data_IF_286335040106
#
_entry.id   IF_286335040106
#
_cell.length_a   1.000
_cell.length_b   1.000
_cell.length_c   1.000
_cell.angle_alpha   90.00
_cell.angle_beta   90.00
_cell.angle_gamma   90.00
#
_symmetry.space_group_name_H-M   'P 1'
#
loop_
_entity.id
_entity.type
_entity.pdbx_description
1 polymer ?
#
# COMPACT_ATOMS: atom_id res chain seq x y z
N UNK A 1 10.66 -2.15 -23.26
CA UNK A 1 9.09 -1.75 -23.97
C UNK A 1 8.03 -1.05 -23.62
N UNK A 2 7.95 0.15 -23.73
CA UNK A 2 7.56 1.23 -23.14
C UNK A 2 6.02 0.72 -22.63
N UNK A 3 5.69 1.05 -21.35
CA UNK A 3 4.72 0.48 -21.07
C UNK A 3 3.42 1.02 -21.07
N UNK A 4 2.18 1.22 -21.59
CA UNK A 4 1.35 2.40 -22.11
C UNK A 4 0.66 1.88 -20.44
N UNK A 5 0.13 3.51 -20.13
CA UNK A 5 -0.08 3.98 -18.99
C UNK A 5 -1.86 3.51 -19.15
N UNK A 6 -2.50 3.05 -18.24
CA UNK A 6 -4.08 2.67 -18.13
C UNK A 6 -4.45 3.86 -18.11
N UNK A 7 -5.80 4.41 -18.10
CA UNK A 7 -6.58 5.19 -18.05
C UNK A 7 -6.38 6.49 -16.65
N UNK A 8 -6.45 5.44 -15.85
CA UNK A 8 -6.31 6.44 -14.30
C UNK A 8 -5.18 5.91 -14.19
N UNK A 9 -3.95 5.91 -14.43
CA UNK A 9 -2.46 5.80 -14.45
C UNK A 9 -2.23 6.98 -15.15
N UNK A 10 -2.58 7.47 -16.20
CA UNK A 10 -2.87 8.66 -17.20
C UNK A 10 -3.38 9.99 -15.98
N UNK A 11 -4.65 9.61 -15.58
CA UNK A 11 -5.50 10.66 -14.66
C UNK A 11 -4.72 10.91 -13.38
N UNK A 12 -4.36 9.81 -13.00
CA UNK A 12 -2.99 10.31 -11.87
C UNK A 12 -1.77 10.96 -11.88
N UNK A 13 -1.11 10.38 -12.95
CA UNK A 13 -0.01 11.51 -13.36
C UNK A 13 -0.30 12.72 -14.05
N UNK A 14 -1.21 13.03 -14.51
CA UNK A 14 -1.63 14.69 -15.00
C UNK A 14 -1.83 15.43 -13.47
N UNK A 15 -2.82 14.74 -12.51
CA UNK A 15 -3.07 15.58 -11.65
C UNK A 15 -1.46 15.86 -10.58
N UNK A 16 -0.67 14.57 -10.34
CA UNK A 16 0.13 14.56 -9.59
C UNK A 16 1.44 15.60 -10.26
N UNK A 17 1.54 15.81 -11.75
CA UNK A 17 2.23 16.64 -12.00
C UNK A 17 1.82 17.59 -12.30
N UNK A 18 0.97 18.35 -12.22
CA UNK A 18 -0.06 19.37 -12.01
C UNK A 18 0.23 20.17 -10.39
N UNK A 19 -0.02 18.84 -9.74
CA UNK A 19 0.71 19.71 -8.10
C UNK A 19 1.95 19.54 -8.08
N UNK A 20 3.10 18.95 -8.45
CA UNK A 20 4.71 19.12 -8.85
C UNK A 20 4.94 20.79 -9.27
N UNK A 21 4.12 21.29 -10.07
CA UNK A 21 4.14 22.31 -11.55
C UNK A 21 4.17 23.32 -10.18
N UNK A 22 3.20 23.24 -9.26
CA UNK A 22 3.07 24.21 -8.18
C UNK A 22 3.83 24.07 -7.51
N UNK A 23 3.91 23.22 -6.36
CA UNK A 23 4.91 22.55 -5.25
C UNK A 23 6.46 22.79 -5.72
N UNK A 24 6.95 23.07 -6.86
CA UNK A 24 8.32 23.23 -7.42
C UNK A 24 8.51 24.42 -7.57
N UNK A 25 7.51 26.00 -7.66
CA UNK A 25 6.96 27.17 -8.21
C UNK A 25 7.16 27.63 -6.27
N UNK A 26 6.50 26.77 -5.34
CA UNK A 26 6.35 27.36 -3.69
C UNK A 26 8.14 27.55 -3.00
N UNK A 27 8.01 28.31 -2.31
CA UNK A 27 9.01 28.48 -1.34
C UNK A 27 8.75 27.49 -0.12
N UNK A 28 7.94 26.93 -0.04
CA UNK A 28 8.03 26.77 1.69
C UNK A 28 7.80 24.54 1.19
N UNK A 29 8.28 23.63 1.91
CA UNK A 29 8.31 22.02 1.63
C UNK A 29 7.00 21.75 1.92
N UNK A 30 6.54 21.23 0.52
CA UNK A 30 5.18 20.50 0.54
C UNK A 30 5.17 19.09 0.47
N UNK A 31 4.35 18.56 1.30
CA UNK A 31 4.33 16.64 0.97
C UNK A 31 2.81 16.69 0.34
N UNK A 32 3.17 15.78 -0.94
CA UNK A 32 2.63 15.43 -2.06
C UNK A 32 2.46 13.78 -1.31
N UNK A 33 0.56 13.36 -1.24
CA UNK A 33 0.83 11.54 -0.93
C UNK A 33 0.03 11.13 -2.39
N UNK A 34 0.38 10.38 -3.13
CA UNK A 34 0.05 9.68 -3.84
C UNK A 34 -0.77 8.03 -2.99
N UNK A 35 -2.22 8.46 -2.89
CA UNK A 35 -2.45 7.16 -2.74
C UNK A 35 -3.65 6.17 -3.68
N UNK A 36 -2.57 4.92 -3.88
CA UNK A 36 -3.40 3.94 -4.82
C UNK A 36 -3.69 3.03 -4.40
N UNK A 37 -4.17 1.89 -4.78
CA UNK A 37 -4.28 0.15 -4.59
C UNK A 37 -3.04 -0.61 -4.80
N UNK A 38 -2.50 -1.42 -3.80
CA UNK A 38 -2.20 -2.13 -4.32
C UNK A 38 -1.94 -3.03 -5.46
N UNK A 39 -1.16 -3.17 -5.98
CA UNK A 39 -1.01 -3.67 -7.84
C UNK A 39 -1.49 -2.69 -9.09
N UNK A 40 -2.24 -1.49 -8.09
CA UNK A 40 -2.42 -0.46 -9.41
C UNK A 40 -1.49 0.20 -10.19
N UNK A 41 0.23 -0.27 -9.97
CA UNK A 41 1.51 0.26 -10.62
C UNK A 41 1.52 1.28 -10.08
N UNK A 42 1.21 1.73 -8.97
CA UNK A 42 2.22 3.20 -8.65
C UNK A 42 3.75 3.61 -8.61
N UNK A 43 4.26 2.74 -8.61
CA UNK A 43 5.69 2.57 -8.92
C UNK A 43 6.36 3.14 -10.82
N UNK A 44 5.17 3.06 -11.38
CA UNK A 44 5.05 3.17 -13.16
C UNK A 44 4.45 4.35 -13.17
N UNK A 45 3.67 5.10 -12.90
CA UNK A 45 2.87 6.06 -12.55
C UNK A 45 4.42 7.05 -12.08
N UNK A 46 4.97 7.20 -10.96
CA UNK A 46 5.67 7.91 -10.63
C UNK A 46 7.25 8.09 -11.50
N UNK A 47 7.71 6.80 -11.59
CA UNK A 47 8.47 6.79 -12.69
C UNK A 47 8.37 7.34 -13.88
N UNK A 48 6.95 7.58 -14.06
CA UNK A 48 6.46 8.53 -15.69
C UNK A 48 6.70 9.65 -15.41
N UNK A 49 6.66 10.17 -13.80
CA UNK A 49 5.48 11.17 -13.60
C UNK A 49 7.45 12.38 -12.98
N UNK A 50 8.33 10.94 -12.87
CA UNK A 50 9.91 11.92 -12.89
C UNK A 50 10.68 11.70 -13.99
N UNK A 51 10.46 11.19 -14.98
CA UNK A 51 10.58 11.28 -16.40
C UNK A 51 9.95 12.79 -16.84
N UNK A 52 8.19 12.83 -17.09
CA UNK A 52 7.73 14.12 -17.72
C UNK A 52 8.34 15.18 -16.83
N UNK A 53 8.42 15.67 -15.29
CA UNK A 53 9.20 16.60 -14.78
C UNK A 53 10.82 16.93 -15.48
N UNK A 54 11.92 15.99 -15.71
CA UNK A 54 12.97 15.96 -16.24
C UNK A 54 12.96 16.68 -17.60
N UNK A 55 11.74 16.11 -18.43
CA UNK A 55 11.28 16.61 -19.90
C UNK A 55 11.05 18.00 -19.89
N UNK A 56 10.15 18.26 -18.91
CA UNK A 56 9.28 19.74 -19.10
C UNK A 56 9.55 20.83 -18.26
N UNK A 57 10.47 20.27 -17.38
CA UNK A 57 11.14 21.18 -15.92
C UNK A 57 12.45 21.90 -16.43
N UNK A 58 12.96 21.86 -17.88
CA UNK A 58 14.55 22.38 -17.84
C UNK A 58 15.13 23.38 -17.03
N UNK A 59 13.88 24.18 -16.43
CA UNK A 59 14.26 25.18 -15.70
C UNK A 59 15.23 25.49 -14.50
N UNK A 60 14.30 24.26 -14.08
CA UNK A 60 14.88 23.22 -12.70
C UNK A 60 15.94 21.98 -12.48
N UNK A 61 17.07 22.12 -11.92
CA UNK A 61 18.49 21.05 -11.76
C UNK A 61 17.26 20.18 -11.26
N UNK A 62 17.07 19.15 -11.26
CA UNK A 62 16.33 18.11 -10.32
C UNK A 62 16.94 16.98 -9.65
N UNK A 63 17.07 16.57 -9.02
CA UNK A 63 18.27 15.48 -8.19
C UNK A 63 16.56 15.18 -7.26
N UNK A 64 16.61 13.54 -6.98
CA UNK A 64 15.93 12.61 -6.64
C UNK A 64 16.33 11.94 -4.97
N UNK A 65 15.93 12.00 -4.35
CA UNK A 65 16.28 10.54 -3.13
C UNK A 65 14.79 9.64 -2.95
N UNK A 66 14.92 8.44 -3.39
CA UNK A 66 13.71 7.14 -3.18
C UNK A 66 14.43 6.69 -1.94
N UNK A 67 13.25 6.43 -1.16
CA UNK A 67 13.65 6.14 0.42
C UNK A 67 12.29 4.63 -0.14
N UNK A 68 12.89 3.64 0.63
CA UNK A 68 11.80 2.55 0.77
C UNK A 68 12.10 1.59 2.05
N UNK A 69 11.21 1.00 2.32
CA UNK A 69 11.85 -0.16 3.68
C UNK A 69 12.33 -1.46 3.10
N UNK A 70 13.20 -2.12 4.14
CA UNK A 70 13.68 -3.33 3.83
C UNK A 70 14.49 -3.30 2.10
N UNK A 71 14.59 -3.96 1.34
CA UNK A 71 15.29 -4.47 0.00
C UNK A 71 13.84 -3.86 -0.77
N UNK A 72 12.95 -3.09 -0.76
CA UNK A 72 12.22 -2.77 -1.62
C UNK A 72 12.93 -1.43 -2.16
N UNK A 73 13.81 -0.58 -1.79
CA UNK A 73 14.45 0.18 -2.76
C UNK A 73 14.88 -0.44 -3.95
N UNK A 74 15.45 -1.75 -3.64
CA UNK A 74 16.72 -2.44 -4.69
C UNK A 74 15.70 -2.92 -5.89
N UNK A 75 14.36 -3.37 -5.47
CA UNK A 75 12.94 -3.61 -6.71
C UNK A 75 12.85 -2.44 -6.95
N UNK A 76 12.16 -1.26 -6.44
CA UNK A 76 12.37 -0.14 -6.98
C UNK A 76 13.32 0.24 -8.20
N UNK A 77 14.46 0.08 -7.77
CA UNK A 77 15.70 0.84 -8.57
C UNK A 77 15.61 0.10 -9.90
N UNK A 78 16.00 -1.18 -9.57
CA UNK A 78 15.53 -1.94 -10.80
C UNK A 78 14.29 -2.10 -11.81
N UNK A 79 13.35 -1.88 -11.17
CA UNK A 79 12.29 -1.45 -11.95
C UNK A 79 12.44 0.10 -12.66
N UNK A 80 13.01 0.88 -11.79
CA UNK A 80 13.11 2.13 -12.82
C UNK A 80 14.09 1.63 -13.57
N UNK A 81 15.40 1.65 -13.41
CA UNK A 81 16.15 1.00 -14.90
C UNK A 81 15.72 0.85 -15.46
N UNK A 82 14.86 -0.60 -15.63
CA UNK A 82 14.22 -1.33 -16.83
C UNK A 82 13.25 -0.10 -17.33
N UNK A 83 12.60 0.54 -17.00
CA UNK A 83 11.50 1.84 -17.38
C UNK A 83 12.35 2.75 -18.42
N UNK A 84 13.80 3.08 -17.76
CA UNK A 84 14.84 4.38 -18.67
C UNK A 84 15.19 4.10 -19.02
N UNK A 85 15.78 1.91 -19.44
CA UNK A 85 17.06 1.36 -20.21
C UNK A 85 16.79 2.27 -21.34
N UNK A 86 15.99 2.58 -22.63
CA UNK A 86 15.53 3.45 -23.88
C UNK A 86 15.93 5.20 -23.82
N UNK A 87 15.44 5.47 -22.67
CA UNK A 87 15.99 6.82 -22.67
C UNK A 87 16.88 7.42 -22.13
N UNK A 88 17.62 6.96 -21.12
CA UNK A 88 18.70 7.33 -20.52
C UNK A 88 18.59 8.82 -19.95
N UNK A 89 16.99 9.28 -19.51
CA UNK A 89 17.02 10.83 -18.69
C UNK A 89 17.02 10.67 -17.46
N UNK A 90 17.21 9.94 -16.70
CA UNK A 90 17.11 9.36 -14.95
C UNK A 90 18.34 7.88 -14.84
N UNK A 91 19.20 8.51 -13.94
CA UNK A 91 20.04 7.83 -13.53
C UNK A 91 19.81 7.48 -12.19
N UNK A 92 19.78 6.03 -12.10
CA UNK A 92 19.51 5.36 -10.56
C UNK A 92 20.69 4.98 -10.15
N UNK A 93 21.25 5.65 -8.77
CA UNK A 93 22.68 5.10 -7.71
C UNK A 93 22.29 4.88 -6.31
N UNK A 94 22.96 4.00 -6.14
CA UNK A 94 23.34 3.53 -4.65
C UNK A 94 24.29 4.56 -4.13
N UNK A 95 24.64 4.50 -2.91
CA UNK A 95 25.27 5.62 -1.91
C UNK A 95 26.74 5.34 -2.66
N UNK A 96 27.63 4.35 -2.97
CA UNK A 96 28.70 3.95 -3.37
C UNK A 96 28.93 4.35 -4.85
N UNK A 97 28.07 4.81 -5.35
CA UNK A 97 27.88 5.05 -6.96
C UNK A 97 28.19 6.42 -7.42
N UNK A 98 27.93 7.13 -6.05
CA UNK A 98 27.67 8.43 -6.38
C UNK A 98 29.28 9.72 -6.23
N UNK A 99 29.42 10.55 -7.27
CA UNK A 99 30.32 11.32 -7.68
C UNK A 99 30.28 12.25 -6.72
N UNK A 100 31.73 13.24 -6.52
CA UNK A 100 31.87 14.18 -5.80
C UNK A 100 31.04 14.55 -4.53
N UNK A 101 30.28 13.37 -3.66
CA UNK A 101 29.26 13.88 -3.02
C UNK A 101 28.34 14.55 -3.03
N UNK A 102 27.67 14.08 -3.91
CA UNK A 102 26.55 15.10 -4.27
C UNK A 102 25.85 14.02 -5.42
N UNK A 103 24.32 14.64 -5.42
CA UNK A 103 23.65 13.82 -6.58
C UNK A 103 23.14 14.55 -7.87
N UNK A 104 23.72 14.29 -8.66
CA UNK A 104 24.00 14.40 -9.64
C UNK A 104 22.53 15.14 -10.12
N UNK A 105 22.52 15.90 -11.43
CA UNK A 105 21.30 16.24 -11.78
C UNK A 105 20.34 15.20 -12.84
N UNK A 106 19.31 15.16 -12.57
CA UNK A 106 18.46 13.66 -12.83
C UNK A 106 18.50 12.22 -12.55
N UNK A 107 19.60 12.76 -11.32
CA UNK A 107 20.00 11.17 -10.58
C UNK A 107 19.05 11.12 -9.78
N UNK A 108 18.68 9.61 -9.33
CA UNK A 108 17.98 9.00 -8.17
C UNK A 108 18.68 8.35 -6.99
N UNK A 109 18.82 8.70 -6.13
CA UNK A 109 19.63 8.04 -5.05
C UNK A 109 18.54 7.15 -3.95
N UNK A 110 19.11 5.69 -3.96
CA UNK A 110 18.13 4.65 -3.75
C UNK A 110 18.51 4.48 -2.16
N UNK A 111 17.67 4.66 -1.28
CA UNK A 111 18.01 4.09 0.07
C UNK A 111 17.04 2.94 0.95
N UNK A 112 17.78 2.21 1.66
CA UNK A 112 16.93 1.76 2.69
C UNK A 112 16.92 2.32 3.89
N UNK A 113 15.49 2.54 4.17
CA UNK A 113 14.56 3.12 5.50
C UNK A 113 15.27 2.44 6.67
N UNK A 114 15.47 1.58 7.12
CA UNK A 114 16.06 0.78 8.09
C UNK A 114 18.01 1.04 8.33
N UNK A 115 18.48 1.66 6.97
CA UNK A 115 19.66 1.69 6.94
C UNK A 115 19.75 3.55 7.40
N UNK A 116 18.27 4.19 7.07
CA UNK A 116 18.56 5.63 7.93
C UNK A 116 18.33 5.88 9.45
N UNK A 117 17.39 4.47 10.19
CA UNK A 117 17.21 4.26 11.47
C UNK A 117 18.44 4.04 11.98
N UNK A 118 18.99 3.65 12.08
CA UNK A 118 20.02 2.43 13.13
C UNK A 118 20.84 3.60 13.77
N UNK A 119 21.27 3.55 14.66
CA UNK A 119 22.16 4.37 15.68
C UNK A 119 23.47 4.90 15.35
N UNK A 120 23.88 3.38 14.90
CA UNK A 120 25.44 3.26 14.27
C UNK A 120 26.26 3.57 12.95
N UNK A 121 25.09 3.66 12.05
CA UNK A 121 24.71 3.82 10.81
C UNK A 121 25.84 4.90 9.96
N UNK A 122 26.87 4.11 9.03
CA UNK A 122 28.20 5.11 8.58
C UNK A 122 27.76 6.64 7.70
N UNK A 123 25.94 5.88 7.34
CA UNK A 123 25.33 7.07 6.22
C UNK A 123 24.86 8.19 6.66
N UNK A 124 24.81 8.20 8.17
CA UNK A 124 24.22 9.22 9.25
C UNK A 124 25.41 10.13 10.20
N UNK A 125 26.15 9.00 10.43
CA UNK A 125 27.45 9.82 11.32
C UNK A 125 28.46 10.20 10.67
N UNK A 126 28.93 11.65 11.23
CA UNK A 126 29.98 12.02 10.91
C UNK A 126 31.28 11.04 11.23
N UNK A 127 32.01 10.62 9.43
CA UNK A 127 32.57 9.95 9.47
C UNK A 127 33.82 10.90 9.43
N UNK A 128 35.32 9.94 9.09
CA UNK A 128 36.56 10.91 8.83
C UNK A 128 36.65 11.14 7.22
N UNK A 129 35.64 10.53 6.71
CA UNK A 129 35.43 11.24 5.03
C UNK A 129 34.48 11.96 4.50
N UNK A 130 33.57 12.59 5.97
CA UNK A 130 32.73 13.20 5.59
C UNK A 130 31.19 12.62 4.57
N UNK A 131 31.51 11.64 4.42
CA UNK A 131 30.49 10.39 3.56
C UNK A 131 29.41 10.36 4.03
N UNK A 132 28.38 11.33 4.47
CA UNK A 132 27.53 10.94 4.81
C UNK A 132 25.95 11.93 4.33
N UNK A 133 24.62 11.33 4.55
CA UNK A 133 23.60 11.76 3.66
C UNK A 133 23.36 13.18 3.88
N UNK A 134 23.29 13.83 5.20
CA UNK A 134 23.28 15.14 5.07
C UNK A 134 24.27 15.85 4.46
N UNK A 135 25.53 15.68 4.46
CA UNK A 135 26.82 16.17 3.50
C UNK A 135 26.26 16.48 1.93
N UNK A 136 25.75 14.99 1.80
CA UNK A 136 25.70 14.54 0.55
C UNK A 136 24.59 15.69 -0.27
N UNK A 137 23.58 15.83 0.36
CA UNK A 137 22.50 16.42 0.43
C UNK A 137 22.43 18.08 0.54
N UNK A 138 23.78 18.65 1.25
CA UNK A 138 24.20 19.94 1.56
C UNK A 138 24.41 20.15 0.23
N UNK A 139 25.29 19.61 -0.34
CA UNK A 139 26.50 19.88 -1.25
C UNK A 139 25.14 19.39 -3.03
N UNK A 140 24.50 18.63 -2.59
CA UNK A 140 23.49 18.39 -4.25
C UNK A 140 22.54 20.14 -3.99
N UNK A 141 22.16 20.73 -2.99
CA UNK A 141 21.67 21.85 -3.00
C UNK A 141 22.19 23.17 -3.22
N UNK A 142 23.61 22.92 -2.25
CA UNK A 142 24.50 24.50 -2.52
C UNK A 142 24.86 24.29 -4.05
N UNK A 143 24.77 22.88 -4.99
CA UNK A 143 25.10 23.27 -6.49
C UNK A 143 23.73 23.78 -7.21
N UNK A 144 22.74 24.19 -6.16
CA UNK A 144 21.85 25.25 -6.97
C UNK A 144 20.57 23.52 -7.59
N UNK A 145 20.51 22.46 -6.76
CA UNK A 145 19.55 21.44 -7.30
C UNK A 145 18.47 21.51 -6.51
N UNK A 146 17.30 21.38 -6.91
CA UNK A 146 16.24 21.00 -6.38
C UNK A 146 15.73 19.68 -5.31
N UNK A 147 15.88 19.25 -4.76
CA UNK A 147 15.54 17.96 -4.09
C UNK A 147 14.21 17.62 -3.90
N UNK A 148 14.07 16.56 -4.85
CA UNK A 148 12.38 15.98 -4.75
C UNK A 148 12.72 14.97 -3.88
N UNK A 149 11.98 14.20 -2.40
CA UNK A 149 12.23 13.12 -2.19
C UNK A 149 10.95 12.13 -2.23
N UNK A 150 11.26 10.65 -2.38
CA UNK A 150 10.23 10.13 -2.44
C UNK A 150 10.28 8.85 -1.17
N UNK A 151 9.05 8.45 -1.05
CA UNK A 151 9.29 7.51 0.10
C UNK A 151 7.90 7.00 -0.14
N UNK A 152 8.74 5.40 -0.44
CA UNK A 152 7.84 4.34 -0.68
C UNK A 152 7.33 3.69 0.13
N UNK A 153 6.05 3.09 0.23
CA UNK A 153 5.18 2.62 1.16
C UNK A 153 5.42 3.35 2.68
N UNK A 154 4.83 5.10 2.61
CA UNK A 154 4.91 5.61 3.79
C UNK A 154 4.57 5.50 5.11
N UNK A 155 3.53 4.65 5.04
CA UNK A 155 2.61 4.18 6.43
C UNK A 155 4.20 3.43 7.09
N UNK A 156 5.27 2.92 6.62
CA UNK A 156 5.82 2.56 7.39
C UNK A 156 6.62 3.58 8.25
N UNK A 157 7.16 4.76 6.98
CA UNK A 157 7.54 5.90 7.78
C UNK A 157 7.27 6.37 8.84
N UNK A 158 6.02 6.50 9.01
CA UNK A 158 5.04 7.15 10.19
C UNK A 158 4.94 6.80 11.29
N UNK A 159 5.34 5.49 11.28
CA UNK A 159 5.57 4.30 12.68
C UNK A 159 7.24 4.29 13.97
N UNK A 160 7.53 5.42 13.08
CA UNK A 160 8.68 5.78 13.75
C UNK A 160 9.44 7.48 13.75
N UNK A 161 9.30 7.75 15.33
CA UNK A 161 9.24 9.25 15.52
C UNK A 161 10.56 10.05 14.60
N UNK A 162 11.74 8.70 14.51
CA UNK A 162 13.02 9.32 14.30
C UNK A 162 13.23 9.32 12.91
N UNK A 163 12.49 8.74 12.04
CA UNK A 163 12.46 8.46 10.73
C UNK A 163 11.77 9.74 10.11
N UNK A 164 10.87 10.49 10.65
CA UNK A 164 10.22 12.03 10.66
C UNK A 164 11.47 12.97 10.95
N UNK A 165 12.14 13.10 12.21
CA UNK A 165 13.03 13.79 12.17
C UNK A 165 13.87 13.46 10.96
N UNK A 166 15.15 12.72 10.58
CA UNK A 166 15.84 12.92 9.73
C UNK A 166 15.42 13.30 8.36
N UNK A 167 13.69 12.77 8.41
CA UNK A 167 13.35 13.45 6.53
C UNK A 167 13.20 15.24 7.16
N UNK A 168 12.65 15.38 8.03
CA UNK A 168 12.54 17.01 8.66
C UNK A 168 13.75 17.74 8.60
N UNK A 169 15.13 17.29 8.69
CA UNK A 169 16.31 17.36 8.36
C UNK A 169 17.26 17.59 6.94
N UNK A 170 16.10 16.75 6.19
CA UNK A 170 16.48 16.76 4.85
C UNK A 170 16.28 17.54 4.11
N UNK A 171 15.21 18.60 4.67
CA UNK A 171 14.68 19.39 4.01
C UNK A 171 14.53 19.64 2.72
N UNK A 172 13.77 18.38 2.22
CA UNK A 172 13.45 18.40 0.49
C UNK A 172 12.68 19.64 0.26
N UNK A 173 12.76 20.14 -1.29
CA UNK A 173 12.31 20.76 -1.96
C UNK A 173 10.45 20.29 -2.33
N UNK A 174 10.00 19.15 -2.44
CA UNK A 174 9.22 18.67 -2.35
C UNK A 174 9.32 17.32 -1.96
N UNK A 175 8.34 16.70 -1.24
CA UNK A 175 8.17 15.52 -1.09
C UNK A 175 7.18 14.68 -1.73
N UNK A 176 7.03 13.26 -1.90
CA UNK A 176 6.09 12.43 -2.52
C UNK A 176 5.95 11.58 -1.85
N UNK A 177 5.13 11.46 -0.69
CA UNK A 177 4.62 10.13 -0.14
C UNK A 177 3.84 8.65 -1.10
N UNK A 178 4.75 7.75 -1.47
CA UNK A 178 3.91 6.65 -2.05
C UNK A 178 2.82 5.80 -1.08
N UNK A 179 1.74 5.44 -0.81
CA UNK A 179 0.85 4.58 -0.18
C UNK A 179 -0.56 3.99 -0.41
N UNK A 180 -0.58 2.61 -0.21
CA UNK A 180 -1.79 2.36 -0.56
C UNK A 180 -2.78 2.91 0.79
N UNK A 181 -2.39 2.93 2.10
CA UNK A 181 -2.94 3.32 3.11
C UNK A 181 -2.20 4.79 3.56
N UNK A 182 -2.10 5.72 3.42
CA UNK A 182 -1.26 6.74 4.16
C UNK A 182 -1.93 7.11 5.03
N UNK A 183 -1.06 7.83 6.30
CA UNK A 183 -1.05 8.41 7.29
C UNK A 183 -1.40 9.92 6.79
N UNK A 184 -3.01 10.27 6.85
CA UNK A 184 -3.62 11.82 6.28
C UNK A 184 -3.42 12.89 6.90
N UNK A 185 -2.27 12.61 7.78
CA UNK A 185 -1.75 13.50 8.66
C UNK A 185 -0.40 15.01 8.58
N UNK A 186 -0.77 15.95 8.21
CA UNK A 186 0.04 17.26 8.13
C UNK A 186 0.11 16.83 6.52
N UNK A 187 -0.48 16.59 5.75
CA UNK A 187 -0.48 16.73 4.02
C UNK A 187 -0.51 18.15 3.50
N UNK A 188 -0.06 18.12 2.51
CA UNK A 188 -0.44 19.79 1.90
C UNK A 188 -1.55 19.01 0.53
N UNK A 189 -0.89 18.49 0.20
CA UNK A 189 -1.52 17.73 -1.78
C UNK A 189 -1.78 16.17 -1.33
N UNK A 190 -3.25 16.04 -1.80
CA UNK A 190 -3.41 14.04 -2.00
C UNK A 190 -3.99 14.20 -3.43
N UNK A 191 -3.47 12.71 -4.18
CA UNK A 191 -3.67 12.59 -5.35
C UNK A 191 -3.97 10.75 -5.45
N UNK A 192 -6.04 11.10 -4.81
CA UNK A 192 -6.28 9.58 -4.79
C UNK A 192 -6.26 8.83 -6.08
N UNK A 193 -6.43 7.34 -6.27
CA UNK A 193 -6.82 6.86 -7.26
C UNK A 193 -7.46 5.52 -6.86
N UNK A 194 -9.31 6.06 -6.80
CA UNK A 194 -10.14 5.27 -6.85
C UNK A 194 -10.26 3.41 -7.10
N UNK A 195 -10.25 2.70 -6.43
CA UNK A 195 -10.37 1.36 -6.06
C UNK A 195 -10.96 0.73 -7.87
N UNK A 196 -12.29 1.45 -7.73
CA UNK A 196 -13.10 0.54 -9.23
C UNK A 196 -12.26 1.26 -10.27
N UNK A 197 -11.71 2.00 -10.48
CA UNK A 197 -11.07 2.61 -11.63
C UNK A 197 -10.00 1.62 -12.07
N UNK A 198 -9.29 0.92 -10.45
CA UNK A 198 -8.31 -0.10 -11.38
C UNK A 198 -8.90 -1.29 -11.36
N UNK A 199 -10.00 -1.78 -10.94
CA UNK A 199 -11.03 -2.81 -11.37
C UNK A 199 -11.18 -2.69 -12.76
N UNK A 200 -11.81 -1.96 -12.91
CA UNK A 200 -12.66 -1.56 -14.76
C UNK A 200 -11.22 -1.45 -15.60
N UNK A 201 -10.29 -1.17 -15.29
CA UNK A 201 -8.90 -1.44 -15.88
C UNK A 201 -8.26 -2.93 -15.84
N UNK A 202 -9.03 -3.57 -15.49
CA UNK A 202 -8.39 -4.97 -15.08
C UNK A 202 -6.99 -5.28 -14.31
N UNK A 203 -6.56 -4.20 -13.73
CA UNK A 203 -5.30 -4.43 -12.62
C UNK A 203 -5.35 -5.50 -11.90
N UNK A 204 -6.44 -5.37 -11.34
CA UNK A 204 -6.66 -6.48 -10.10
C UNK A 204 -8.06 -7.20 -9.86
N UNK A 205 -8.02 -8.11 -9.26
CA UNK A 205 -9.16 -8.77 -9.23
C UNK A 205 -10.47 -8.07 -8.36
N UNK A 206 -11.28 -8.97 -9.30
CA UNK A 206 -12.78 -7.52 -8.74
C UNK A 206 -13.46 -7.85 -7.85
N UNK A 207 -13.02 -9.06 -6.87
CA UNK A 207 -13.08 -9.77 -5.67
C UNK A 207 -12.75 -10.96 -5.04
N UNK A 208 -13.03 -10.53 -3.67
CA UNK A 208 -12.76 -11.81 -2.66
C UNK A 208 -13.66 -12.45 -1.58
N UNK A 209 -13.12 -13.94 -2.03
CA UNK A 209 -14.23 -14.22 -1.81
C UNK A 209 -13.71 -15.91 -0.36
N UNK A 210 -14.41 -15.05 0.76
CA UNK A 210 -13.50 -15.92 1.87
C UNK A 210 -14.38 -17.26 2.12
N UNK A 211 -13.60 -17.56 2.79
CA UNK A 211 -14.49 -19.59 3.08
C UNK A 211 -15.48 -20.30 1.99
N UNK A 212 -15.15 -19.77 0.92
CA UNK A 212 -15.99 -20.50 -0.25
C UNK A 212 -16.60 -22.10 0.29
N UNK A 213 -17.71 -22.08 0.30
CA UNK A 213 -18.19 -23.38 0.23
C UNK A 213 -18.51 -24.27 1.38
N UNK A 214 -17.76 -23.49 2.50
CA UNK A 214 -17.60 -23.90 4.17
C UNK A 214 -18.49 -24.70 4.70
N UNK A 215 -19.83 -24.23 4.48
CA UNK A 215 -21.47 -24.31 4.66
C UNK A 215 -21.58 -25.81 3.83
N UNK A 216 -21.14 -26.44 3.07
CA UNK A 216 -21.30 -27.38 2.37
C UNK A 216 -20.48 -28.90 2.98
N UNK A 217 -19.66 -28.34 3.80
CA UNK A 217 -18.62 -29.49 4.27
C UNK A 217 -18.96 -30.18 5.53
N UNK A 218 -19.23 -31.23 5.44
CA UNK A 218 -19.71 -32.17 7.00
C UNK A 218 -18.47 -32.54 7.38
N UNK A 219 -18.70 -31.50 8.73
CA UNK A 219 -17.51 -31.82 9.27
C UNK A 219 -17.63 -32.92 10.61
N UNK A 220 -16.39 -33.71 10.17
CA UNK A 220 -15.97 -35.15 10.65
C UNK A 220 -15.26 -34.80 11.95
N UNK A 221 -14.88 -35.56 12.47
CA UNK A 221 -13.59 -35.69 13.27
C UNK A 221 -11.93 -34.97 12.52
N UNK A 222 -12.29 -33.90 11.55
CA UNK A 222 -11.12 -33.63 11.19
C UNK A 222 -10.58 -32.18 12.09
N UNK A 223 -9.60 -31.92 12.18
CA UNK A 223 -9.17 -30.54 12.89
C UNK A 223 -9.72 -29.49 11.77
N UNK A 224 -9.76 -28.42 12.39
CA UNK A 224 -10.14 -27.28 11.45
C UNK A 224 -9.20 -26.50 10.85
N UNK A 225 -7.88 -26.99 11.21
CA UNK A 225 -6.65 -26.47 10.14
C UNK A 225 -6.64 -27.43 8.93
N UNK A 226 -6.53 -28.73 9.16
CA UNK A 226 -6.60 -29.76 8.17
C UNK A 226 -7.80 -29.37 6.79
N UNK A 227 -9.07 -28.93 7.27
CA UNK A 227 -10.25 -28.32 6.18
C UNK A 227 -10.51 -27.26 5.77
N UNK A 228 -8.91 -26.14 6.17
CA UNK A 228 -8.53 -25.03 5.61
C UNK A 228 -7.86 -25.21 4.42
N UNK A 229 -6.41 -26.14 4.87
CA UNK A 229 -5.58 -26.29 4.09
C UNK A 229 -6.42 -27.13 2.88
N UNK A 230 -7.08 -27.97 2.73
CA UNK A 230 -7.40 -29.01 2.28
C UNK A 230 -8.54 -28.58 0.82
N UNK A 231 -9.69 -27.31 1.53
CA UNK A 231 -9.98 -26.76 0.91
C UNK A 231 -8.91 -25.37 -0.17
N UNK A 232 -8.48 -24.81 0.51
CA UNK A 232 -6.97 -24.41 -0.47
C UNK A 232 -6.81 -24.82 -1.37
N UNK A 233 -6.07 -26.15 -1.20
CA UNK A 233 -5.46 -26.76 -2.46
C UNK A 233 -6.61 -27.19 -3.77
N UNK A 234 -7.38 -27.57 -2.69
CA UNK A 234 -8.84 -27.93 -3.78
C UNK A 234 -8.87 -26.88 -4.85
N UNK A 235 -9.08 -25.75 -4.20
CA UNK A 235 -9.57 -24.52 -4.87
C UNK A 235 -8.12 -24.52 -5.70
N UNK A 236 -6.97 -24.68 -5.26
CA UNK A 236 -5.85 -24.05 -6.48
C UNK A 236 -6.00 -25.25 -7.29
N UNK A 237 -5.93 -26.28 -7.70
CA UNK A 237 -6.41 -27.25 -8.78
C UNK A 237 -7.71 -26.76 -9.39
N UNK A 238 -8.47 -26.61 -8.74
CA UNK A 238 -9.81 -26.05 -9.46
C UNK A 238 -9.15 -24.44 -10.25
N UNK A 239 -8.97 -24.05 -10.22
CA UNK A 239 -7.79 -22.70 -10.55
C UNK A 239 -7.26 -22.71 -11.63
N UNK A 240 -6.40 -24.13 -11.47
CA UNK A 240 -5.28 -24.42 -12.24
C UNK A 240 -5.76 -24.81 -13.55
N UNK A 241 -7.10 -26.20 -13.36
CA UNK A 241 -7.70 -26.61 -14.31
C UNK A 241 -8.36 -25.26 -15.29
N UNK A 242 -8.92 -24.39 -14.57
CA UNK A 242 -9.31 -23.25 -15.53
C UNK A 242 -8.74 -22.64 -16.35
N UNK A 243 -7.51 -22.33 -15.56
CA UNK A 243 -6.09 -21.66 -16.32
C UNK A 243 -5.92 -21.94 -17.42
N UNK A 244 -5.57 -23.27 -17.65
CA UNK A 244 -5.50 -24.36 -18.24
C UNK A 244 -6.45 -24.43 -19.31
N UNK A 245 -7.71 -24.44 -19.72
CA UNK A 245 -8.93 -24.25 -20.39
C UNK A 245 -9.00 -23.20 -21.22
N UNK A 246 -8.52 -21.77 -20.72
CA UNK A 246 -8.28 -20.91 -21.14
C UNK A 246 -6.70 -20.25 -21.79
N UNK A 247 -6.44 -21.18 -21.39
CA UNK A 247 -4.51 -21.53 -22.28
C UNK A 247 -3.40 -20.63 -21.82
N UNK A 248 -3.52 -20.21 -20.53
CA UNK A 248 -3.09 -19.62 -19.56
C UNK A 248 -1.96 -20.94 -19.32
N UNK A 249 -0.61 -20.87 -18.67
CA UNK A 249 0.11 -21.55 -18.34
C UNK A 249 0.65 -20.61 -16.84
N UNK A 250 -0.51 -20.37 -16.52
CA UNK A 250 -0.07 -19.83 -14.91
C UNK A 250 -0.35 -20.69 -13.92
N UNK A 251 0.27 -21.22 -12.85
CA UNK A 251 0.25 -22.17 -11.79
C UNK A 251 0.11 -21.31 -10.57
N UNK A 252 -1.44 -21.18 -10.27
CA UNK A 252 -1.69 -20.90 -9.05
C UNK A 252 -1.11 -20.89 -7.85
N UNK A 253 -0.37 -19.90 -6.92
CA UNK A 253 0.21 -20.14 -5.42
C UNK A 253 -0.62 -19.64 -4.27
N UNK A 254 -0.57 -20.63 -3.52
CA UNK A 254 -1.42 -20.87 -2.28
C UNK A 254 -0.23 -19.99 -1.23
N UNK A 255 -0.60 -18.92 -0.68
CA UNK A 255 -0.15 -18.41 0.28
C UNK A 255 -0.28 -19.20 1.85
N UNK A 256 0.57 -19.49 2.86
CA UNK A 256 0.61 -19.78 3.85
C UNK A 256 0.53 -18.84 4.72
N UNK A 257 -0.05 -18.06 5.26
CA UNK A 257 0.36 -17.28 6.20
C UNK A 257 0.61 -17.57 8.30
N UNK A 258 1.74 -17.79 8.69
CA UNK A 258 1.90 -18.32 9.99
C UNK A 258 2.08 -17.30 10.89
N UNK A 259 1.16 -17.39 12.16
CA UNK A 259 1.27 -16.45 13.78
C UNK A 259 2.81 -15.97 13.61
N UNK A 260 2.43 -14.32 14.28
CA UNK A 260 3.84 -13.61 14.42
C UNK A 260 4.66 -14.06 15.80
N UNK A 261 3.75 -14.79 16.90
CA UNK A 261 4.73 -15.17 18.02
C UNK A 261 5.67 -16.34 17.80
N UNK A 262 6.75 -16.21 18.37
CA UNK A 262 8.04 -17.39 18.17
C UNK A 262 7.46 -18.76 18.27
N UNK A 263 7.72 -18.96 19.02
CA UNK A 263 7.11 -20.53 20.04
C UNK A 263 5.92 -21.02 18.76
N UNK A 264 4.84 -20.12 19.13
CA UNK A 264 3.52 -20.89 18.53
C UNK A 264 3.75 -20.69 16.79
N UNK A 265 5.07 -19.94 16.24
CA UNK A 265 5.55 -20.16 14.73
C UNK A 265 5.80 -21.47 14.68
N UNK A 266 6.64 -21.64 14.79
CA UNK A 266 8.00 -23.05 14.90
C UNK A 266 6.80 -24.15 15.13
N UNK A 267 5.88 -24.50 16.09
CA UNK A 267 4.91 -25.32 16.23
C UNK A 267 3.68 -25.66 15.03
N UNK A 268 3.66 -24.33 14.90
CA UNK A 268 2.48 -24.04 13.68
C UNK A 268 2.94 -24.50 12.30
N UNK A 269 4.51 -23.64 11.94
CA UNK A 269 5.28 -24.00 11.23
C UNK A 269 5.66 -25.99 10.99
N UNK A 270 5.60 -26.83 11.76
CA UNK A 270 6.21 -27.76 11.53
C UNK A 270 5.10 -28.96 11.45
N UNK A 271 3.79 -28.76 11.88
CA UNK A 271 2.19 -29.05 12.19
C UNK A 271 1.87 -28.73 10.37
N UNK A 272 2.31 -27.90 10.19
CA UNK A 272 1.45 -27.10 8.41
C UNK A 272 2.24 -28.27 7.67
N UNK A 273 3.64 -28.13 7.84
CA UNK A 273 4.47 -28.92 7.28
C UNK A 273 4.75 -30.36 6.40
N UNK A 274 4.07 -30.78 7.72
CA UNK A 274 4.19 -32.12 8.18
C UNK A 274 2.55 -32.60 7.58
N UNK A 275 1.41 -31.78 7.53
CA UNK A 275 -0.03 -32.11 7.42
C UNK A 275 0.28 -31.73 4.88
N UNK A 276 0.85 -31.12 5.11
CA UNK A 276 1.19 -30.92 3.42
C UNK A 276 1.77 -32.09 2.95
N UNK A 277 2.88 -32.25 3.65
CA UNK A 277 3.75 -33.70 3.21
C UNK A 277 2.77 -35.01 3.16
N UNK A 278 2.15 -35.41 4.57
CA UNK A 278 1.61 -36.72 4.85
C UNK A 278 0.24 -36.84 4.22
N UNK A 279 -0.57 -35.55 4.12
CA UNK A 279 -1.92 -35.75 3.06
C UNK A 279 -1.44 -35.48 1.71
N UNK A 280 -0.83 -34.95 1.19
CA UNK A 280 -0.57 -33.67 0.14
C UNK A 280 0.19 -34.36 -0.90
N UNK A 281 1.24 -34.73 -0.29
CA UNK A 281 2.62 -34.88 -0.34
C UNK A 281 3.16 -33.67 -1.50
N UNK A 282 3.32 -32.40 -0.71
CA UNK A 282 3.69 -31.20 -1.19
C UNK A 282 5.11 -30.59 -0.25
N UNK A 283 5.87 -31.13 -0.80
CA UNK A 283 7.48 -30.64 -0.21
C UNK A 283 8.42 -29.83 -0.54
N UNK A 284 9.24 -29.60 -0.01
CA UNK A 284 10.24 -28.98 -0.36
C UNK A 284 11.02 -29.58 -1.45
N UNK A 285 11.25 -30.90 -0.91
CA UNK A 285 12.13 -32.02 -2.38
C UNK A 285 11.62 -32.18 -3.46
N UNK A 286 10.31 -31.81 -3.62
CA UNK A 286 9.49 -32.23 -4.50
C UNK A 286 9.56 -31.12 -5.35
N UNK A 287 10.04 -29.48 -5.04
CA UNK A 287 10.00 -28.26 -5.57
C UNK A 287 8.35 -28.05 -5.61
N UNK A 288 7.58 -28.16 -4.62
CA UNK A 288 6.04 -27.87 -4.64
C UNK A 288 6.03 -27.30 -3.70
N UNK A 289 6.88 -27.04 -2.34
CA UNK A 289 6.60 -26.44 -1.23
C UNK A 289 8.09 -25.18 -1.36
N UNK A 290 7.76 -24.11 -0.99
CA UNK A 290 8.53 -22.84 -0.42
C UNK A 290 8.17 -22.53 1.03
N UNK A 291 9.44 -22.22 1.28
CA UNK A 291 9.79 -21.68 3.27
C UNK A 291 10.03 -20.12 2.81
N UNK A 292 9.31 -19.13 3.35
CA UNK A 292 9.99 -17.75 4.09
C UNK A 292 9.66 -17.76 4.89
N UNK A 293 10.81 -17.53 5.95
CA UNK A 293 10.61 -17.19 7.08
C UNK A 293 11.55 -16.09 7.66
N UNK A 294 11.78 -15.03 8.35
CA UNK A 294 13.40 -14.44 9.02
C UNK A 294 14.37 -14.87 8.30
N UNK A 295 14.45 -16.16 9.41
CA UNK A 295 16.00 -17.08 9.20
C UNK A 295 16.06 -18.57 8.69
N UNK A 296 15.03 -18.89 7.19
CA UNK A 296 14.35 -20.14 7.15
C UNK A 296 14.08 -19.51 5.81
N UNK A 297 14.89 -19.60 4.25
CA UNK A 297 14.96 -19.77 3.15
C UNK A 297 14.69 -20.98 2.14
N UNK A 298 14.16 -20.97 1.75
CA UNK A 298 14.51 -22.27 0.92
C UNK A 298 14.52 -22.04 -0.52
N UNK A 299 15.53 -22.73 -0.83
CA UNK A 299 16.13 -22.73 -2.08
C UNK A 299 15.12 -23.20 -3.48
N UNK A 300 13.94 -23.27 -3.17
CA UNK A 300 12.65 -23.51 -4.16
C UNK A 300 12.25 -22.24 -4.67
N UNK A 301 12.66 -21.34 -3.21
CA UNK A 301 12.20 -19.70 -3.57
C UNK A 301 12.91 -19.22 -5.10
N UNK A 302 13.66 -19.70 -5.41
CA UNK A 302 14.21 -19.09 -6.95
C UNK A 302 12.97 -18.80 -8.25
N UNK A 303 12.87 -17.62 -8.59
CA UNK A 303 11.80 -17.27 -9.38
C UNK A 303 10.48 -17.74 -8.94
N UNK A 304 9.84 -17.81 -7.75
CA UNK A 304 9.08 -17.89 -7.28
C UNK A 304 7.60 -17.35 -7.90
N UNK A 305 8.18 -16.12 -8.08
CA UNK A 305 7.53 -15.04 -9.05
C UNK A 305 6.76 -15.49 -10.67
N UNK A 306 7.74 -16.03 -10.86
CA UNK A 306 7.07 -17.03 -12.34
C UNK A 306 6.07 -17.54 -12.24
N UNK A 307 5.38 -17.34 -13.85
CA UNK A 307 4.17 -17.65 -13.85
C UNK A 307 3.66 -18.99 -13.78
N UNK A 308 4.59 -19.85 -14.41
CA UNK A 308 4.70 -21.19 -14.77
C UNK A 308 5.78 -21.97 -13.65
N UNK A 309 6.05 -21.43 -12.25
CA UNK A 309 6.78 -22.14 -11.60
C UNK A 309 6.07 -22.99 -10.76
N UNK A 310 6.81 -24.17 -10.29
CA UNK A 310 6.36 -25.39 -10.05
C UNK A 310 5.61 -25.30 -8.21
N UNK A 311 6.20 -24.46 -7.99
CA UNK A 311 6.01 -24.27 -6.45
C UNK A 311 4.50 -23.89 -6.21
N UNK A 312 3.54 -24.64 -5.72
CA UNK A 312 2.29 -25.02 -5.42
C UNK A 312 1.97 -24.18 -3.50
N UNK A 313 2.82 -24.27 -3.27
CA UNK A 313 2.32 -23.61 -1.54
C UNK A 313 3.80 -22.55 -1.03
N UNK A 314 3.56 -21.41 -0.54
CA UNK A 314 4.22 -20.61 0.03
C UNK A 314 3.67 -20.54 1.31
N UNK A 315 4.90 -20.83 2.38
CA UNK A 315 4.91 -20.74 4.20
C UNK A 315 5.66 -19.96 4.42
N UNK A 316 5.24 -18.19 4.97
CA UNK A 316 5.96 -17.13 5.18
C UNK A 316 4.75 -16.69 6.41
N UNK A 317 5.89 -15.89 6.78
CA UNK A 317 5.16 -14.75 8.04
C UNK A 317 5.42 -13.45 7.45
N UNK A 318 5.79 -12.19 8.43
CA UNK A 318 5.58 -11.23 7.94
C UNK A 318 6.59 -10.48 6.76
N UNK A 319 7.53 -11.03 6.61
CA UNK A 319 8.96 -10.66 5.64
C UNK A 319 8.49 -10.61 4.18
N UNK A 320 7.34 -11.40 3.73
CA UNK A 320 6.42 -11.24 2.64
C UNK A 320 5.58 -10.16 2.55
N UNK A 321 5.43 -9.42 3.36
CA UNK A 321 4.40 -8.56 3.25
C UNK A 321 4.55 -7.17 2.50
N UNK A 322 6.05 -7.11 3.33
CA UNK A 322 6.96 -5.73 2.22
C UNK A 322 7.62 -6.10 0.82
N UNK A 323 7.18 -5.70 -0.54
CA UNK A 323 7.68 -5.40 -1.45
C UNK A 323 7.77 -6.65 -2.67
N UNK A 324 7.47 -7.88 -1.75
CA UNK A 324 7.13 -9.20 -3.04
C UNK A 324 6.15 -8.68 -3.66
N UNK A 325 6.14 -9.43 -5.35
CA UNK A 325 5.49 -9.54 -6.00
C UNK A 325 5.61 -10.86 -7.00
N UNK A 326 4.11 -11.64 -6.77
CA UNK A 326 3.93 -12.61 -7.01
C UNK A 326 2.52 -12.63 -8.19
N UNK A 327 2.28 -12.17 -8.81
CA UNK A 327 0.71 -11.94 -9.37
C UNK A 327 -0.04 -13.40 -9.23
N UNK A 328 0.78 -14.76 -9.57
CA UNK A 328 0.30 -15.48 -9.91
C UNK A 328 -0.11 -15.82 -7.97
N UNK A 329 0.08 -15.87 -7.09
CA UNK A 329 -0.70 -15.60 -6.06
C UNK A 329 -2.00 -15.32 -5.69
N UNK A 330 -2.67 -16.21 -5.82
CA UNK A 330 -4.94 -16.63 -5.94
C UNK A 330 -5.29 -16.63 -4.75
N UNK A 331 -4.69 -17.44 -3.29
CA UNK A 331 -5.45 -17.81 -2.62
C UNK A 331 -4.40 -17.70 -0.92
N UNK A 332 -5.20 -17.44 0.11
CA UNK A 332 -4.50 -17.25 1.54
C UNK A 332 -5.43 -17.80 2.46
N UNK A 333 -4.45 -18.77 2.95
CA UNK A 333 -4.87 -19.18 3.93
C UNK A 333 -3.94 -18.56 5.58
N UNK A 334 -4.72 -18.26 6.26
CA UNK A 334 -4.71 -17.58 7.16
C UNK A 334 -5.32 -18.04 8.71
N UNK A 335 -4.56 -18.76 9.28
CA UNK A 335 -5.17 -19.20 10.65
C UNK A 335 -5.16 -18.52 11.83
N UNK A 336 -5.84 -18.32 12.69
CA UNK A 336 -6.54 -17.80 14.35
C UNK A 336 -5.27 -17.04 15.03
N UNK A 337 -5.65 -15.74 15.10
CA UNK A 337 -4.34 -14.97 16.34
C UNK A 337 -3.88 -14.04 15.18
N UNK A 338 -4.69 -12.99 14.33
CA UNK A 338 -4.42 -12.01 13.77
C UNK A 338 -4.29 -10.39 14.56
N UNK A 339 -3.41 -9.53 14.84
CA UNK A 339 -3.82 -8.14 15.86
C UNK A 339 -3.81 -7.13 14.70
N UNK A 340 -2.99 -7.27 13.37
CA UNK A 340 -3.13 -5.78 12.60
C UNK A 340 -3.72 -5.72 11.36
N UNK A 341 -4.85 -4.96 11.38
CA UNK A 341 -5.14 -4.87 9.94
C UNK A 341 -4.82 -4.54 9.09
N UNK A 342 -4.02 -3.42 9.16
CA UNK A 342 -2.83 -2.79 8.33
C UNK A 342 -1.69 -3.99 7.19
N UNK A 343 -1.40 -4.88 8.31
CA UNK A 343 -0.59 -6.15 7.51
C UNK A 343 -1.77 -6.81 6.52
N UNK A 344 -2.85 -7.05 7.30
CA UNK A 344 -4.03 -7.91 6.14
C UNK A 344 -3.83 -7.14 5.00
N UNK A 345 -4.36 -6.38 4.92
CA UNK A 345 -4.42 -5.41 3.59
C UNK A 345 -3.47 -5.69 2.42
N UNK A 346 -2.34 -5.11 3.17
CA UNK A 346 -1.20 -5.51 2.34
C UNK A 346 -0.90 -7.05 1.87
N UNK A 347 -1.38 -7.85 2.65
CA UNK A 347 -1.24 -9.33 2.33
C UNK A 347 -2.14 -9.67 1.51
N UNK A 348 -3.63 -9.56 1.68
CA UNK A 348 -4.73 -9.40 0.70
C UNK A 348 -4.60 -8.78 -0.74
N UNK A 349 -3.61 -7.39 -0.87
CA UNK A 349 -3.59 -7.16 -1.91
C UNK A 349 -2.58 -7.57 -2.86
N UNK A 350 -1.69 -8.56 -1.94
CA UNK A 350 -1.40 -9.98 -3.20
C UNK A 350 -1.51 -10.46 -4.16
N UNK A 351 -2.93 -11.37 -3.19
CA UNK A 351 -3.44 -12.19 -3.79
C UNK A 351 -4.70 -11.69 -4.89
N UNK A 352 -4.73 -10.11 -4.97
CA UNK A 352 -5.85 -9.42 -5.70
C UNK A 352 -5.08 -8.63 -7.22
N UNK A 353 -3.91 -9.30 -7.14
CA UNK A 353 -2.93 -8.83 -8.72
C UNK A 353 -3.50 -10.01 -9.96
N UNK A 354 -3.68 -9.17 -10.85
CA UNK A 354 -3.60 -9.94 -11.81
C UNK A 354 -2.61 -10.61 -12.48
N UNK A 355 -2.61 -12.09 -12.91
CA UNK A 355 -1.01 -12.47 -13.34
C UNK A 355 -0.82 -11.74 -15.07
N UNK A 356 -1.76 -12.15 -15.28
CA UNK A 356 -1.59 -11.74 -17.26
C UNK A 356 -1.83 -10.14 -17.22
N UNK A 357 -1.97 -9.57 -16.63
CA UNK A 357 -2.90 -8.06 -16.51
C UNK A 357 -4.13 -8.30 -17.03
N UNK A 358 -5.09 -9.12 -17.29
CA UNK A 358 -6.30 -8.30 -17.60
C UNK A 358 -7.40 -9.79 -17.20
N UNK A 359 -8.50 -9.77 -17.59
CA UNK A 359 -9.20 -10.41 -16.61
C UNK A 359 -9.66 -11.77 -17.90
N UNK A 360 -10.20 -12.88 -17.07
CA UNK A 360 -10.42 -13.91 -17.78
C UNK A 360 -11.82 -14.39 -18.26
N UNK A 361 -12.06 -14.91 -19.11
CA UNK A 361 -13.68 -15.35 -19.50
C UNK A 361 -14.46 -16.02 -17.84
N UNK A 362 -13.77 -16.76 -17.19
CA UNK A 362 -13.86 -17.79 -16.55
C UNK A 362 -13.89 -16.71 -14.79
N UNK A 363 -15.49 -16.34 -14.68
CA UNK A 363 -15.21 -14.99 -13.23
C UNK A 363 -14.54 -15.64 -12.39
N UNK A 364 -13.93 -16.74 -11.92
CA UNK A 364 -13.33 -17.15 -10.56
C UNK A 364 -12.17 -16.77 -10.46
N UNK A 365 -11.64 -16.98 -11.91
CA UNK A 365 -10.05 -16.56 -12.30
C UNK A 365 -9.60 -15.47 -11.74
N UNK A 366 -10.92 -14.65 -11.97
CA UNK A 366 -10.58 -12.87 -12.08
C UNK A 366 -10.98 -12.63 -9.97
N UNK A 367 -10.91 -13.43 -9.01
CA UNK A 367 -11.18 -13.60 -7.64
C UNK A 367 -9.86 -13.72 -6.86
N UNK A 368 -10.00 -13.45 -5.79
CA UNK A 368 -8.69 -13.33 -4.76
C UNK A 368 -9.66 -14.22 -3.48
N UNK A 369 -8.92 -15.90 -3.21
CA UNK A 369 -9.63 -16.13 -1.97
C UNK A 369 -9.10 -16.76 -1.03
N UNK A 370 -9.67 -16.38 0.35
CA UNK A 370 -9.19 -16.39 1.60
C UNK A 370 -9.80 -17.60 2.02
N UNK A 371 -9.00 -18.43 2.99
CA UNK A 371 -9.32 -19.53 3.69
C UNK A 371 -9.15 -19.35 5.13
N UNK A 372 -9.69 -19.73 5.77
CA UNK A 372 -9.53 -19.41 7.72
C UNK A 372 -10.52 -19.95 8.54
N UNK A 373 -10.18 -20.63 9.83
CA UNK A 373 -10.86 -21.07 10.79
C UNK A 373 -10.87 -20.12 11.91
N UNK A 374 -10.85 -18.39 11.26
CA UNK A 374 -11.25 -18.35 12.54
C UNK A 374 -12.93 -17.79 12.50
N UNK A 375 -13.30 -17.72 13.75
CA UNK A 375 -15.02 -17.61 13.92
C UNK A 375 -15.63 -16.10 13.00
N UNK A 376 -14.92 -14.76 13.31
CA UNK A 376 -15.18 -13.94 13.09
C UNK A 376 -14.17 -13.04 12.32
N UNK A 377 -14.26 -13.27 10.74
CA UNK A 377 -13.60 -12.04 10.14
C UNK A 377 -13.60 -10.33 10.39
N UNK A 378 -13.45 -10.46 11.34
CA UNK A 378 -14.10 -8.59 11.11
C UNK A 378 -12.58 -8.03 10.43
N UNK A 379 -12.93 -8.61 9.75
CA UNK A 379 -11.97 -7.20 8.39
C UNK A 379 -12.54 -6.08 9.08
N UNK A 380 -11.81 -5.30 9.77
CA UNK A 380 -12.23 -3.85 9.99
C UNK A 380 -12.73 -2.89 8.80
N UNK A 381 -14.50 -3.06 9.00
CA UNK A 381 -15.15 -2.77 7.65
C UNK A 381 -14.84 -0.86 7.15
N UNK A 382 -13.95 -0.26 7.86
CA UNK A 382 -13.57 0.58 7.62
C UNK A 382 -12.79 1.49 6.53
N UNK A 383 -11.48 -0.02 6.41
CA UNK A 383 -10.57 -0.12 5.13
C UNK A 383 -11.07 -1.19 4.74
N UNK A 384 -11.88 -2.08 4.60
CA UNK A 384 -12.32 -3.19 3.67
C UNK A 384 -13.45 -2.42 2.78
N UNK A 385 -14.45 -1.24 3.19
CA UNK A 385 -15.77 -0.63 2.27
C UNK A 385 -15.48 -0.23 1.44
N UNK A 386 -13.57 0.69 1.17
CA UNK A 386 -13.49 1.01 0.15
C UNK A 386 -13.00 -0.20 -0.89
N UNK A 387 -12.21 -1.42 -0.57
CA UNK A 387 -11.53 -2.47 -1.00
C UNK A 387 -12.11 -3.53 -1.20
N UNK A 388 -13.45 -3.82 -0.97
CA UNK A 388 -13.74 -5.13 -0.96
C UNK A 388 -15.13 -4.98 -0.98
N UNK A 389 -16.23 -5.69 -1.93
CA UNK A 389 -17.29 -6.17 -1.91
C UNK A 389 -17.54 -7.94 -1.27
N UNK A 390 -17.65 -7.61 0.02
CA UNK A 390 -17.85 -8.64 0.90
C UNK A 390 -19.12 -9.56 0.34
N UNK A 391 -19.21 -10.83 -0.34
CA UNK A 391 -20.22 -11.58 -0.13
C UNK A 391 -20.43 -12.31 0.66
N UNK A 392 -21.35 -12.30 1.86
CA UNK A 392 -21.76 -13.79 2.48
C UNK A 392 -22.20 -14.28 1.92
N UNK A 393 -22.67 -15.25 1.01
CA UNK A 393 -23.53 -16.43 0.41
C UNK A 393 -24.35 -16.66 1.13
N UNK A 394 -25.43 -16.23 2.19
CA UNK A 394 -26.36 -15.99 2.37
C UNK A 394 -28.12 -15.95 2.19
N UNK A 395 -27.89 -15.68 0.41
CA UNK A 395 -29.30 -15.36 0.09
C UNK A 395 -29.75 -16.59 -0.46
N UNK A 396 -31.39 -16.82 0.50
CA UNK A 396 -31.51 -17.36 -0.09
C UNK A 396 -32.73 -16.76 -1.35
N UNK A 397 -32.38 -16.87 -2.58
CA UNK A 397 -32.84 -16.35 -3.68
C UNK A 397 -34.48 -16.18 -3.80
N UNK A 398 -34.95 -17.48 -3.33
CA UNK A 398 -36.36 -17.49 -3.54
C UNK A 398 -37.81 -16.24 -2.90
N UNK A 399 -36.35 -15.50 -1.53
CA UNK A 399 -36.73 -14.81 -0.49
C UNK A 399 -36.60 -13.26 -1.26
N UNK A 400 -35.88 -12.94 -2.21
CA UNK A 400 -35.28 -11.77 -1.93
C UNK A 400 -35.19 -11.42 -3.70
N UNK A 401 -35.72 -10.37 -4.17
CA UNK A 401 -35.57 -9.54 -5.39
C UNK A 401 -34.38 -9.28 -4.82
N UNK A 402 -33.59 -8.85 -5.74
CA UNK A 402 -31.97 -7.79 -5.84
C UNK A 402 -32.77 -6.73 -5.68
N UNK A 403 -32.31 -5.71 -4.50
CA UNK A 403 -32.52 -4.36 -4.96
C UNK A 403 -31.32 -3.35 -5.56
N UNK A 404 -31.82 -2.89 -6.69
CA UNK A 404 -30.85 -1.88 -7.01
C UNK A 404 -30.52 -0.67 -6.37
N UNK A 405 -29.79 -0.44 -5.67
CA UNK A 405 -29.62 0.42 -4.66
C UNK A 405 -28.71 1.35 -5.74
N UNK A 406 -28.89 2.55 -6.24
CA UNK A 406 -28.06 3.81 -6.66
C UNK A 406 -27.18 4.20 -5.22
N UNK A 407 -25.91 3.80 -5.27
CA UNK A 407 -25.35 4.76 -4.66
C UNK A 407 -24.90 6.08 -5.01
N UNK A 408 -25.21 7.13 -4.92
CA UNK A 408 -24.69 8.02 -5.19
C UNK A 408 -23.35 8.85 -4.53
N UNK A 409 -22.03 8.39 -4.96
CA UNK A 409 -20.86 8.87 -4.05
C UNK A 409 -20.74 10.86 -4.26
N UNK A 410 -20.96 11.45 -3.67
CA UNK A 410 -20.86 13.12 -3.48
C UNK A 410 -19.63 12.67 -2.53
N UNK A 411 -18.58 13.24 -3.39
CA UNK A 411 -17.64 13.88 -3.34
C UNK A 411 -17.01 14.71 -2.82
N UNK A 412 -16.88 14.68 -1.61
CA UNK A 412 -17.13 16.19 -0.63
C UNK A 412 -15.49 16.43 -0.43
N UNK A 413 -15.41 17.42 -1.58
CA UNK A 413 -13.98 17.70 -2.08
C UNK A 413 -13.86 18.30 -0.51
N UNK A 414 -12.44 17.84 0.06
CA UNK A 414 -11.95 18.62 1.20
C UNK A 414 -10.89 19.64 1.06
N UNK A 415 -11.08 19.91 -0.21
CA UNK A 415 -9.70 20.94 -0.79
C UNK A 415 -10.82 22.14 -0.47
N UNK A 416 -12.03 22.15 -0.47
CA UNK A 416 -13.02 23.69 0.07
C UNK A 416 -12.70 23.50 1.92
N UNK A 417 -12.13 22.91 3.11
CA UNK A 417 -12.68 22.79 4.34
C UNK A 417 -10.99 23.11 4.98
N UNK A 418 -10.53 22.83 4.01
CA UNK A 418 -8.59 23.44 4.47
C UNK A 418 -8.49 24.43 3.98
N UNK A 419 -8.22 25.55 5.08
CA UNK A 419 -8.28 27.35 5.09
C UNK A 419 -6.48 26.90 4.60
N UNK A 420 -5.74 27.97 3.54
CA UNK A 420 -4.53 27.90 3.27
C UNK A 420 -3.85 28.33 4.41
N UNK A 421 -2.33 28.32 4.42
CA UNK A 421 -1.53 28.46 5.36
C UNK A 421 -1.62 30.43 5.30
N UNK A 422 -1.79 30.81 4.33
CA UNK A 422 -2.06 32.54 3.63
C UNK A 422 -3.18 32.75 4.71
N UNK A 423 -4.33 32.10 4.49
CA UNK A 423 -5.52 32.41 5.58
C UNK A 423 -5.28 32.20 6.90
N UNK A 424 -4.83 31.47 7.39
CA UNK A 424 -4.32 31.18 8.74
C UNK A 424 -3.59 32.73 8.96
N UNK A 425 -2.60 32.60 8.27
CA UNK A 425 -2.07 34.20 8.51
C UNK A 425 -2.78 35.38 8.89
N UNK A 426 -3.77 35.39 7.37
CA UNK A 426 -4.65 36.46 7.65
C UNK A 426 -5.56 37.07 8.68
N UNK A 427 -5.89 35.35 8.60
CA UNK A 427 -7.35 35.32 10.04
C UNK A 427 -6.75 35.47 11.52
N UNK A 428 -5.11 35.19 11.66
CA UNK A 428 -4.29 35.53 13.06
C UNK A 428 -4.11 36.46 12.94
N UNK A 429 -3.84 37.68 11.65
CA UNK A 429 -3.61 39.31 11.60
C UNK A 429 -4.61 39.84 11.94
N UNK A 430 -5.46 39.01 12.08
CA UNK A 430 -7.42 40.01 12.17
C UNK A 430 -7.55 40.18 13.31
N UNK A 431 -8.26 41.66 13.93
CA UNK A 431 -8.56 42.23 15.20
C UNK A 431 -9.75 40.81 15.58
N UNK A 432 -10.73 40.22 14.95
CA UNK A 432 -10.97 39.05 15.30
C UNK A 432 -11.31 38.56 15.91
N UNK A 433 -9.58 37.68 15.15
CA UNK A 433 -8.76 36.58 15.71
C UNK A 433 -8.13 37.07 17.29
N UNK A 434 -7.58 37.91 17.53
CA UNK A 434 -7.50 38.59 18.79
C UNK A 434 -8.59 38.72 19.86
N UNK A 435 -9.59 39.14 19.38
CA UNK A 435 -10.90 38.96 20.61
C UNK A 435 -11.18 37.83 20.39
N UNK A 436 -11.33 36.14 19.62
CA UNK A 436 -11.74 35.24 19.89
C UNK A 436 -10.78 34.53 20.80
N UNK A 437 -9.21 34.75 20.40
CA UNK A 437 -8.08 34.10 21.23
C UNK A 437 -8.43 34.93 22.75
N UNK A 438 -8.13 36.36 22.92
CA UNK A 438 -8.97 36.52 24.19
C UNK A 438 -10.01 35.65 25.38
N UNK A 439 -11.09 35.48 24.55
CA UNK A 439 -12.53 34.39 24.88
C UNK A 439 -12.05 33.00 25.18
N UNK A 440 -11.47 32.42 24.06
CA UNK A 440 -11.25 31.38 24.05
C UNK A 440 -10.22 31.16 25.45
N UNK A 441 -8.83 31.83 25.63
CA UNK A 441 -7.93 31.63 26.88
C UNK A 441 -8.62 31.99 27.97
N UNK A 442 -9.66 32.75 28.26
CA UNK A 442 -10.23 33.07 29.44
C UNK A 442 -11.24 31.85 29.79
N UNK A 443 -12.25 31.18 29.28
CA UNK A 443 -12.91 30.04 29.43
C UNK A 443 -13.26 29.63 28.66
N UNK A 444 -12.26 28.30 28.14
CA UNK A 444 -12.34 27.12 26.88
C UNK A 444 -13.89 26.33 27.03
N UNK A 445 -13.94 26.00 28.34
CA UNK A 445 -15.39 25.45 27.88
C UNK A 445 -16.82 25.72 27.87
N UNK A 446 -16.79 27.43 28.16
CA UNK A 446 -17.96 28.49 28.04
C UNK A 446 -17.97 28.68 26.45
N UNK A 447 -17.15 28.17 25.44
CA UNK A 447 -17.33 28.43 24.28
C UNK A 447 -17.66 27.21 23.36
N UNK A 448 -17.19 26.51 24.05
CA UNK A 448 -17.49 25.29 23.38
C UNK A 448 -19.22 24.75 23.92
N UNK A 449 -19.58 24.72 24.88
CA UNK A 449 -20.85 25.03 24.78
C UNK A 449 -21.73 25.79 24.08
N UNK A 450 -22.22 26.92 23.75
CA UNK A 450 -23.03 27.64 23.04
C UNK A 450 -22.83 26.95 21.88
N UNK A 451 -21.69 26.49 20.92
CA UNK A 451 -21.25 26.20 19.68
C UNK A 451 -22.31 24.47 19.82
N UNK A 452 -22.34 24.03 20.91
CA UNK A 452 -22.99 22.63 20.95
C UNK A 452 -24.32 22.85 20.89
N UNK A 453 -25.06 23.73 21.57
CA UNK A 453 -26.07 24.01 21.70
C UNK A 453 -26.87 24.61 20.73
N UNK A 454 -26.29 25.25 19.88
CA UNK A 454 -26.58 26.00 18.58
C UNK A 454 -27.33 25.02 17.24
N UNK A 455 -27.28 23.61 17.42
CA UNK A 455 -27.47 22.86 16.66
C UNK A 455 -27.01 22.75 15.57
N UNK A 456 -25.73 23.13 15.29
CA UNK A 456 -24.72 22.85 14.00
C UNK A 456 -24.14 21.51 14.36
N UNK A 457 -24.25 21.05 14.85
CA UNK A 457 -24.06 19.38 15.17
C UNK A 457 -25.38 18.39 15.27
N UNK A 458 -25.68 18.03 14.33
CA UNK A 458 -26.27 16.75 14.38
C UNK A 458 -26.63 16.12 16.38
N UNK A 459 -27.95 16.05 16.92
CA UNK A 459 -27.72 15.44 17.96
C UNK A 459 -27.32 14.03 17.56
N UNK A 460 -26.45 13.03 18.42
CA UNK A 460 -26.25 12.26 18.50
C UNK A 460 -26.41 11.55 19.50
N UNK A 461 -27.34 10.36 19.68
CA UNK A 461 -27.73 9.62 20.67
C UNK A 461 -26.99 8.93 21.23
N UNK A 462 -27.57 8.41 22.60
CA UNK A 462 -26.87 7.91 23.44
C UNK A 462 -26.02 6.46 22.40
N UNK A 463 -26.09 6.19 21.35
CA UNK A 463 -25.91 4.69 20.84
C UNK A 463 -24.61 5.47 19.41
N UNK A 464 -24.86 7.03 19.55
CA UNK A 464 -23.94 7.36 18.34
C UNK A 464 -24.59 7.46 17.04
N UNK A 465 -26.15 6.80 16.52
CA UNK A 465 -26.74 7.37 15.67
C UNK A 465 -27.21 8.96 15.33
N UNK A 466 -26.70 9.43 14.06
CA UNK A 466 -27.51 10.83 13.76
C UNK A 466 -28.46 10.63 13.52
N UNK A 467 -29.27 11.28 14.17
CA UNK A 467 -30.83 11.24 13.57
C UNK A 467 -31.29 12.42 12.57
N UNK A 468 -31.07 12.51 11.27
CA UNK A 468 -31.24 13.48 10.56
C UNK A 468 -32.52 14.11 10.46
N UNK A 469 -33.74 13.38 11.33
CA UNK A 469 -34.99 14.18 10.89
C UNK A 469 -35.05 15.34 11.51
N UNK A 470 -34.38 16.01 12.82
CA UNK A 470 -34.33 17.12 13.24
C UNK A 470 -33.64 18.27 12.79
N UNK A 471 -33.18 18.46 11.24
CA UNK A 471 -32.57 19.05 10.72
C UNK A 471 -33.57 20.71 10.82
N UNK A 472 -32.94 21.34 11.65
CA UNK A 472 -34.35 22.87 11.55
C UNK A 472 -33.11 23.70 9.98
N UNK A 473 -33.69 23.22 9.28
CA UNK A 473 -32.74 24.81 8.14
C UNK A 473 -32.94 25.82 8.87
N UNK A 474 -31.65 26.90 8.91
CA UNK A 474 -31.96 27.86 9.09
C UNK A 474 -31.13 28.18 7.46
#
# INVERSE_FOLDING_TARGET
MRFELREYQEGALRELFGRFERMLKSSEQEVCIFQAPTGSGKTVVVAELLRKLVKEKKDNILSFVWIAPRKLHEQSKKNLESNYEHDQLLTCSNFEDLRDKKIDQNEILFFNWESINKKNNIYIMDNEQDNNLSTIIQNTKESGHKLILIIDESHFAAAAEKSLEIIHDLKPDVTLEISATPNLKDIDQLVPVDLQDVIEDEMIKNEIVVNPEFLKIKVGAKEPDDIVIEQALKRREDLKKKLEKEGSNVNPLVLIQLPDQKAKMVDKKDDVVKKLKDKHKITEENGKLAIWLSEIHSDTLANIEKQDNEVEVLIFKQAIAIGWDCPRASILVVFREYKSVVFTIQTIGRIMRMPERKYYQTSELNKGYIFTNMENIDLTQEYVKDYVSQYESHRNESLYKPIKIKSIHLKRQRERTRLSGEFAKIFNRSSITKTLKSKINKNPTKIARPILSDGLIPNVDKTGVIDMSKKKLI
#
